data_IF_844358704106
#
_entry.id   IF_844358704106
#
_cell.length_a   1.000
_cell.length_b   1.000
_cell.length_c   1.000
_cell.angle_alpha   90.00
_cell.angle_beta   90.00
_cell.angle_gamma   90.00
#
_symmetry.space_group_name_H-M   'P 1'
#
loop_
_entity.id
_entity.type
_entity.pdbx_description
1 polymer ?
#
# COMPACT_ATOMS: atom_id res chain seq x y z
N UNK A 1 0.40 1.81 -7.62
CA UNK A 1 0.75 0.80 -8.12
C UNK A 1 0.10 -0.78 -7.22
N UNK A 2 0.09 0.06 -5.82
CA UNK A 2 -0.52 -1.31 -5.24
C UNK A 2 -2.25 -1.46 -5.26
N UNK A 3 -2.47 -0.77 -6.25
CA UNK A 3 -4.31 -0.86 -6.26
C UNK A 3 -4.49 -2.88 -6.77
N UNK A 4 -3.70 -3.09 -7.95
CA UNK A 4 -3.33 -4.52 -7.96
C UNK A 4 -3.47 -5.42 -7.84
N UNK A 5 -3.22 -4.94 -6.09
CA UNK A 5 -3.29 -6.67 -5.08
C UNK A 5 -5.07 -6.09 -5.01
N UNK A 6 -6.08 -5.04 -5.12
CA UNK A 6 -7.23 -5.76 -4.87
C UNK A 6 -8.04 -6.40 -5.92
N UNK A 7 -7.09 -7.13 -7.03
CA UNK A 7 -7.38 -7.93 -7.88
C UNK A 7 -6.51 -8.80 -7.81
N UNK A 8 -5.84 -8.69 -6.74
CA UNK A 8 -4.93 -10.62 -6.65
C UNK A 8 -3.71 -10.32 -7.76
N UNK A 9 -3.66 -9.44 -8.00
CA UNK A 9 -2.21 -9.04 -9.34
C UNK A 9 -1.12 -8.62 -8.64
N UNK A 10 0.50 -9.60 -8.88
CA UNK A 10 1.41 -8.71 -8.24
C UNK A 10 1.67 -7.15 -9.22
N UNK A 11 2.12 -6.74 -7.68
CA UNK A 11 2.03 -5.59 -8.34
C UNK A 11 3.79 -4.93 -9.50
N UNK A 12 4.90 -5.73 -9.17
CA UNK A 12 5.96 -5.47 -10.49
C UNK A 12 5.22 -6.53 -11.74
N UNK A 13 4.63 -7.26 -11.39
CA UNK A 13 3.95 -7.67 -12.68
C UNK A 13 2.95 -6.59 -13.72
N UNK A 14 2.04 -6.41 -12.68
CA UNK A 14 0.98 -5.58 -13.33
C UNK A 14 2.05 -4.25 -13.62
N UNK A 15 2.81 -3.96 -13.35
CA UNK A 15 3.37 -2.53 -13.19
C UNK A 15 4.55 -3.08 -14.69
N UNK A 16 5.36 -4.61 -15.44
CA UNK A 16 5.71 -4.73 -16.02
C UNK A 16 4.93 -4.11 -17.62
N UNK A 17 3.69 -4.70 -17.63
CA UNK A 17 2.89 -4.68 -18.67
C UNK A 17 2.24 -3.41 -18.78
N UNK A 18 1.78 -2.61 -17.68
CA UNK A 18 1.35 -1.04 -17.54
C UNK A 18 2.33 -0.01 -17.89
N UNK A 19 3.71 -0.37 -17.70
CA UNK A 19 4.63 0.88 -17.35
C UNK A 19 4.83 2.45 -18.37
N UNK A 20 4.82 1.34 -19.79
CA UNK A 20 4.66 1.72 -21.17
C UNK A 20 3.81 3.04 -21.76
N UNK A 21 2.39 2.85 -20.71
CA UNK A 21 1.50 3.80 -20.65
C UNK A 21 1.11 4.31 -19.38
N UNK A 22 1.85 4.46 -19.01
CA UNK A 22 1.85 5.30 -17.50
C UNK A 22 2.07 6.65 -17.65
N UNK A 23 2.03 7.54 -17.39
CA UNK A 23 2.41 8.57 -16.73
C UNK A 23 2.37 9.77 -16.07
N UNK A 24 1.38 8.88 -15.06
CA UNK A 24 1.36 9.47 -13.57
C UNK A 24 1.59 7.98 -13.03
N UNK A 25 1.62 7.96 -11.74
CA UNK A 25 1.53 6.98 -10.64
C UNK A 25 1.24 7.66 -9.40
N UNK A 26 0.47 6.81 -8.69
CA UNK A 26 0.16 7.31 -6.67
C UNK A 26 1.09 6.34 -6.04
N UNK A 27 2.18 6.97 -5.27
CA UNK A 27 2.72 6.26 -4.50
C UNK A 27 2.21 6.16 -3.25
N UNK A 28 2.07 4.71 -2.33
CA UNK A 28 1.48 4.34 -1.21
C UNK A 28 1.52 2.77 -0.91
N UNK A 29 1.39 2.47 0.44
CA UNK A 29 1.58 1.27 0.68
C UNK A 29 0.69 1.09 1.42
N UNK A 30 0.69 -0.97 1.49
CA UNK A 30 -0.23 -1.53 1.83
C UNK A 30 0.07 -2.81 2.66
N UNK A 31 -0.29 -3.47 3.39
CA UNK A 31 -0.30 -4.78 4.23
C UNK A 31 -1.61 -5.61 3.09
N UNK A 32 -1.37 -7.20 3.59
CA UNK A 32 -2.33 -8.11 3.63
C UNK A 32 -3.36 -7.89 5.00
N UNK A 33 -4.29 -7.80 5.48
CA UNK A 33 -5.50 -8.15 6.64
C UNK A 33 -5.76 -9.81 6.62
N UNK A 34 -5.62 -11.02 7.37
CA UNK A 34 -6.08 -11.55 6.98
C UNK A 34 -8.40 -11.61 7.53
N UNK A 35 -8.67 -12.70 7.19
CA UNK A 35 -10.36 -12.99 7.14
C UNK A 35 -10.49 -12.36 8.94
N UNK A 36 -9.77 -13.54 9.43
CA UNK A 36 -10.18 -13.71 11.03
C UNK A 36 -9.72 -12.28 11.72
N UNK A 37 -9.01 -11.44 10.88
CA UNK A 37 -8.16 -10.52 11.80
C UNK A 37 -8.81 -8.79 11.50
N UNK A 38 -9.85 -8.83 10.49
CA UNK A 38 -10.45 -7.84 9.99
C UNK A 38 -11.85 -8.14 10.42
N UNK A 39 -13.02 -6.39 10.16
CA UNK A 39 -13.93 -6.35 10.72
C UNK A 39 -14.96 -7.50 10.17
N UNK A 40 -14.90 -7.41 8.68
CA UNK A 40 -15.48 -8.09 7.53
C UNK A 40 -15.35 -9.33 7.13
N UNK A 41 -14.71 -9.96 8.16
CA UNK A 41 -14.12 -11.56 7.95
C UNK A 41 -14.13 -11.71 6.52
N UNK A 42 -13.45 -10.88 5.37
CA UNK A 42 -13.00 -11.54 4.52
C UNK A 42 -11.11 -10.76 4.18
N UNK A 43 -10.90 -11.19 3.34
CA UNK A 43 -9.16 -11.00 2.54
C UNK A 43 -9.24 -9.39 2.15
N UNK A 44 -8.50 -8.68 3.35
CA UNK A 44 -8.37 -7.08 3.38
C UNK A 44 -6.58 -6.69 2.81
N UNK A 45 -6.99 -5.67 1.50
CA UNK A 45 -5.81 -5.02 1.53
C UNK A 45 -5.82 -3.58 2.67
N UNK A 46 -5.15 -3.29 3.13
CA UNK A 46 -5.18 -2.21 4.02
C UNK A 46 -3.64 -1.16 3.75
N UNK A 47 -4.53 0.40 3.61
CA UNK A 47 -3.38 1.35 3.41
C UNK A 47 -2.59 1.75 4.88
N UNK A 48 -1.34 1.39 4.33
CA UNK A 48 -0.62 1.86 5.94
C UNK A 48 0.59 3.59 5.44
N UNK A 49 1.12 3.63 6.41
CA UNK A 49 2.20 4.49 6.36
C UNK A 49 3.41 3.89 5.61
N UNK A 50 4.13 5.01 4.45
CA UNK A 50 4.66 4.32 3.72
C UNK A 50 5.72 4.40 4.54
N UNK A 51 6.82 2.77 3.75
CA UNK A 51 7.60 2.38 3.94
C UNK A 51 7.76 1.06 5.14
N UNK A 52 6.17 1.28 5.69
CA UNK A 52 5.37 0.21 6.95
C UNK A 52 4.86 -1.13 6.07
N UNK A 53 4.54 -0.68 5.17
CA UNK A 53 4.12 -1.90 4.41
C UNK A 53 4.91 -3.17 3.82
N UNK A 54 4.35 -3.54 2.51
CA UNK A 54 4.97 -4.41 1.63
C UNK A 54 5.39 -4.06 0.29
N UNK A 55 5.00 -3.52 -0.27
CA UNK A 55 5.05 -2.58 -1.37
C UNK A 55 6.55 -2.71 -1.68
N UNK A 56 7.13 -3.04 -3.17
CA UNK A 56 8.35 -2.65 -3.57
C UNK A 56 8.94 -1.15 -3.84
N UNK A 57 8.40 -0.26 -3.13
CA UNK A 57 8.06 1.21 -3.40
C UNK A 57 9.06 1.94 -4.26
N UNK A 58 10.66 1.69 -3.73
CA UNK A 58 11.41 1.59 -4.82
C UNK A 58 11.62 1.40 -5.98
N UNK A 59 11.82 -0.24 -6.02
CA UNK A 59 11.91 -0.79 -7.33
C UNK A 59 10.99 -0.06 -8.31
N UNK A 60 9.43 -0.09 -7.86
CA UNK A 60 8.77 0.24 -8.48
C UNK A 60 8.53 1.80 -8.93
N UNK A 61 8.62 2.59 -8.06
CA UNK A 61 9.10 3.98 -8.55
C UNK A 61 10.61 3.99 -9.55
N UNK A 62 11.59 3.41 -9.25
CA UNK A 62 12.87 3.32 -10.10
C UNK A 62 12.32 2.87 -11.77
N UNK A 63 11.31 1.65 -11.91
CA UNK A 63 10.90 1.28 -13.07
C UNK A 63 10.03 2.16 -13.54
N UNK A 64 9.13 3.21 -13.22
CA UNK A 64 8.18 3.87 -13.39
C UNK A 64 8.82 5.48 -14.24
N UNK A 65 9.90 5.53 -13.59
CA UNK A 65 11.00 6.47 -13.48
C UNK A 65 11.92 6.26 -15.06
N UNK A 66 12.19 4.79 -14.87
CA UNK A 66 12.57 4.30 -16.48
C UNK A 66 11.90 4.49 -17.55
N UNK A 67 10.65 3.89 -17.02
CA UNK A 67 9.97 4.26 -18.51
C UNK A 67 9.12 5.42 -18.62
N UNK A 68 9.61 6.11 -18.09
CA UNK A 68 9.41 7.85 -18.89
C UNK A 68 8.35 8.69 -17.91
N UNK A 69 7.63 7.49 -16.69
CA UNK A 69 6.59 8.56 -15.77
C UNK A 69 7.41 9.49 -14.95
N UNK A 70 6.55 10.63 -15.32
CA UNK A 70 7.31 12.26 -14.69
C UNK A 70 6.18 12.42 -13.64
N UNK A 71 5.33 11.79 -13.52
CA UNK A 71 4.38 12.77 -12.29
C UNK A 71 4.01 11.46 -11.11
N UNK A 72 5.00 11.59 -10.28
CA UNK A 72 4.93 10.59 -9.14
C UNK A 72 3.97 10.89 -7.91
N UNK A 73 2.80 10.50 -7.73
CA UNK A 73 1.90 11.24 -6.68
C UNK A 73 2.16 10.97 -5.35
N UNK A 74 2.49 11.34 -4.29
CA UNK A 74 2.62 10.79 -2.78
C UNK A 74 0.93 11.19 -2.42
N UNK A 75 0.51 10.02 -1.58
CA UNK A 75 -0.81 9.44 -1.87
C UNK A 75 -0.67 8.83 -0.10
N UNK A 76 -0.96 9.60 0.93
CA UNK A 76 -1.42 8.99 1.91
C UNK A 76 -2.83 8.24 1.83
N UNK A 77 -2.83 6.46 2.06
CA UNK A 77 -3.59 5.76 2.11
C UNK A 77 -3.64 5.07 3.18
N UNK A 78 -3.49 5.59 4.52
CA UNK A 78 -3.85 5.16 6.06
C UNK A 78 -5.29 5.26 6.36
N UNK A 79 -6.01 4.43 7.16
CA UNK A 79 -6.97 3.92 6.87
C UNK A 79 -8.25 3.94 6.11
N UNK A 80 -7.43 3.97 4.76
CA UNK A 80 -8.35 3.25 4.08
C UNK A 80 -8.06 1.57 3.68
N UNK A 81 -9.12 1.15 3.72
CA UNK A 81 -9.85 -0.47 3.56
C UNK A 81 -10.28 -0.71 2.35
N UNK A 82 -9.86 -2.41 1.46
CA UNK A 82 -10.52 -2.35 0.07
C UNK A 82 -10.20 -4.18 0.59
N UNK A 83 -11.65 -4.66 0.29
CA UNK A 83 -11.95 -6.37 0.68
C UNK A 83 -11.77 -6.51 -0.76
N UNK A 84 -10.85 -7.84 -0.71
CA UNK A 84 -10.82 -8.93 -2.04
C UNK A 84 -12.45 -9.07 -2.61
N UNK A 85 -12.87 -8.86 -3.34
CA UNK A 85 -14.39 -9.50 -3.86
C UNK A 85 -14.11 -10.64 -4.52
N UNK A 86 -15.12 -11.69 -3.76
CA UNK A 86 -15.56 -13.00 -3.91
C UNK A 86 -15.08 -13.21 -5.74
N UNK A 87 -15.58 -12.79 -6.15
CA UNK A 87 -14.76 -13.11 -7.94
C UNK A 87 -13.75 -13.04 -8.29
N UNK A 88 -12.93 -11.89 -7.33
CA UNK A 88 -11.41 -11.80 -7.92
C UNK A 88 -10.79 -12.34 -6.99
N UNK A 89 -10.92 -13.54 -6.48
CA UNK A 89 -10.53 -14.71 -5.56
C UNK A 89 -9.86 -15.89 -6.76
N UNK A 90 -8.61 -16.04 -7.08
CA UNK A 90 -8.46 -16.66 -8.66
C UNK A 90 -7.31 -17.77 -7.20
N UNK A 91 -7.23 -18.85 -7.94
CA UNK A 91 -6.46 -20.19 -7.29
C UNK A 91 -4.65 -19.26 -7.92
N UNK A 92 -4.34 -18.52 -8.88
CA UNK A 92 -2.71 -18.03 -9.08
C UNK A 92 -2.56 -17.05 -7.61
N UNK A 93 -4.00 -16.33 -7.68
CA UNK A 93 -3.58 -15.07 -6.69
C UNK A 93 -3.67 -15.36 -4.97
N UNK A 94 -4.47 -16.60 -4.98
CA UNK A 94 -3.89 -17.37 -3.65
C UNK A 94 -2.76 -17.92 -3.30
N UNK A 95 -1.88 -18.25 -3.59
CA UNK A 95 -1.06 -19.20 -4.09
C UNK A 95 -0.11 -17.78 -3.76
N UNK A 96 0.11 -16.43 -3.87
CA UNK A 96 0.78 -15.40 -3.30
C UNK A 96 0.78 -15.04 -2.11
N UNK A 97 -0.65 -15.68 -1.54
CA UNK A 97 -0.82 -14.57 -0.06
C UNK A 97 0.26 -15.24 1.13
N UNK A 98 0.77 -14.01 1.48
CA UNK A 98 1.63 -13.97 2.37
C UNK A 98 3.16 -14.17 2.63
N UNK A 99 3.18 -13.91 0.98
CA UNK A 99 5.03 -13.54 0.60
C UNK A 99 4.77 -12.44 -0.42
N UNK A 100 6.38 -11.08 -0.39
CA UNK A 100 6.34 -10.28 -0.90
C UNK A 100 5.11 -9.31 -0.76
N UNK A 101 4.81 -8.38 -1.53
CA UNK A 101 3.79 -7.90 -1.54
C UNK A 101 1.98 -7.99 -0.62
N UNK A 102 1.78 -9.43 -0.94
CA UNK A 102 0.79 -9.95 -0.31
C UNK A 102 1.09 -10.76 1.18
N UNK A 103 2.07 -10.16 2.03
CA UNK A 103 2.34 -10.36 3.36
C UNK A 103 1.31 -9.70 4.13
N UNK A 104 0.91 -10.57 4.97
CA UNK A 104 0.10 -10.51 5.88
C UNK A 104 0.38 -9.61 7.38
N UNK A 105 -0.04 -8.38 8.07
CA UNK A 105 0.29 -7.53 8.71
C UNK A 105 0.17 -8.57 9.55
N UNK A 106 1.09 -8.76 11.14
CA UNK A 106 0.19 -9.43 12.28
C UNK A 106 0.12 -8.30 13.64
N UNK A 107 -0.73 -9.10 14.25
CA UNK A 107 -1.51 -8.47 15.52
C UNK A 107 -0.33 -7.99 16.53
N UNK A 108 -0.30 -7.36 17.56
CA UNK A 108 -1.78 -6.07 17.80
C UNK A 108 -1.52 -5.14 16.32
N UNK A 109 -2.55 -4.77 16.27
CA UNK A 109 -2.87 -3.67 15.07
C UNK A 109 -2.60 -2.45 15.71
N UNK A 110 -1.95 -1.58 15.70
CA UNK A 110 -2.08 -0.39 16.24
C UNK A 110 -2.36 0.93 15.07
N UNK A 111 -3.14 1.70 15.90
CA UNK A 111 -4.05 2.77 14.97
C UNK A 111 -3.07 3.74 13.97
N UNK A 112 -2.02 4.08 14.58
CA UNK A 112 -0.76 5.35 13.85
C UNK A 112 -0.44 4.28 13.08
N UNK A 113 -0.56 2.98 12.74
CA UNK A 113 -0.13 2.26 11.57
C UNK A 113 -0.77 1.18 10.82
N UNK A 114 -1.58 0.63 11.32
CA UNK A 114 -2.79 -0.27 10.97
C UNK A 114 -4.40 -0.22 11.25
N UNK A 115 -5.15 0.53 11.22
CA UNK A 115 -5.96 1.54 11.74
C UNK A 115 -7.39 0.26 10.68
N UNK A 116 -7.50 -0.68 11.88
CA UNK A 116 -8.62 -1.45 11.13
C UNK A 116 -10.26 -1.25 11.15
N UNK A 117 -10.34 -0.02 12.50
CA UNK A 117 -11.87 0.59 13.34
C UNK A 117 -11.76 1.71 13.25
N UNK A 118 -11.75 2.54 12.50
CA UNK A 118 -11.71 4.06 12.09
C UNK A 118 -13.32 4.80 13.19
N UNK A 119 -14.03 3.67 13.23
CA UNK A 119 -15.21 4.28 13.99
C UNK A 119 -15.24 4.04 15.83
N UNK A 120 -13.96 3.55 15.84
CA UNK A 120 -13.26 3.56 17.39
C UNK A 120 -13.11 5.00 18.15
N UNK A 121 -12.42 5.61 16.66
CA UNK A 121 -11.79 6.78 17.08
C UNK A 121 -13.15 8.43 16.92
N UNK A 122 -12.76 9.26 17.83
CA UNK A 122 -13.07 10.55 17.70
C UNK A 122 -12.86 11.45 16.07
N UNK A 123 -13.18 12.01 15.81
CA UNK A 123 -12.91 13.01 14.56
C UNK A 123 -11.39 13.78 14.58
N UNK A 124 -11.33 13.95 16.05
CA UNK A 124 -10.02 14.81 16.28
C UNK A 124 -9.16 14.47 16.66
N UNK A 125 -9.33 12.81 16.96
CA UNK A 125 -8.07 11.60 17.21
C UNK A 125 -7.42 11.42 15.52
N UNK A 126 -8.50 11.16 14.75
CA UNK A 126 -8.08 10.51 13.49
C UNK A 126 -7.45 11.80 12.53
N UNK A 127 -8.28 13.15 12.93
CA UNK A 127 -6.53 14.33 12.55
C UNK A 127 -5.30 14.03 12.90
N UNK A 128 -5.45 14.06 14.33
CA UNK A 128 -3.88 13.91 14.82
C UNK A 128 -3.56 12.95 14.54
N UNK A 129 -4.15 11.57 14.63
CA UNK A 129 -3.30 10.36 13.88
C UNK A 129 -2.67 10.83 12.21
N UNK A 130 -3.68 11.04 11.44
CA UNK A 130 -2.77 11.38 9.86
C UNK A 130 -2.06 12.07 10.02
N UNK A 131 -2.50 13.21 10.62
CA UNK A 131 -1.28 14.62 10.38
C UNK A 131 0.21 13.85 11.27
N UNK A 132 0.09 13.25 12.14
CA UNK A 132 1.27 12.24 12.54
C UNK A 132 1.99 11.52 11.02
N UNK A 133 1.07 10.86 10.98
CA UNK A 133 1.37 9.47 9.92
C UNK A 133 1.69 10.44 7.84
N UNK A 134 0.92 11.75 8.04
CA UNK A 134 1.68 12.57 6.75
C UNK A 134 3.31 13.05 6.89
N UNK A 135 3.30 13.45 8.44
CA UNK A 135 4.64 13.68 8.69
C UNK A 135 5.47 12.95 8.44
N UNK A 136 5.70 11.73 8.83
CA UNK A 136 6.58 10.46 9.04
C UNK A 136 6.80 9.60 7.69
N UNK A 137 5.48 9.61 6.57
CA UNK A 137 5.56 9.56 5.36
C UNK A 137 6.46 10.27 4.58
N UNK A 138 6.37 11.65 4.89
CA UNK A 138 6.92 12.70 3.71
C UNK A 138 8.75 12.57 4.15
N UNK A 139 8.91 12.25 5.38
CA UNK A 139 10.27 12.09 6.19
C UNK A 139 10.90 10.64 4.96
N UNK A 140 10.03 9.67 5.06
CA UNK A 140 10.20 8.51 4.58
C UNK A 140 10.66 8.66 3.03
N UNK A 141 9.86 9.57 2.71
CA UNK A 141 9.74 9.66 0.50
C UNK A 141 11.22 10.34 0.81
N UNK A 142 11.21 11.52 1.18
CA UNK A 142 12.43 12.36 1.04
C UNK A 142 14.07 11.82 1.37
N UNK A 143 13.92 10.54 2.60
CA UNK A 143 15.21 9.78 3.03
C UNK A 143 15.26 9.41 1.56
N UNK A 144 14.28 8.22 0.76
CA UNK A 144 14.67 7.79 0.00
C UNK A 144 14.88 8.51 -1.48
N UNK A 145 14.39 9.39 -1.65
CA UNK A 145 14.57 9.96 -2.70
C UNK A 145 16.16 10.67 -3.00
N UNK A 146 16.71 10.96 -1.70
CA UNK A 146 17.82 11.02 -1.65
C UNK A 146 18.66 9.81 -1.79
N UNK A 147 18.50 8.42 -1.54
CA UNK A 147 19.02 7.35 -2.31
C UNK A 147 19.14 7.19 -3.72
N UNK A 148 18.01 7.58 -4.01
CA UNK A 148 17.52 7.62 -5.79
C UNK A 148 18.25 8.48 -6.48
N UNK A 149 18.45 9.24 -6.26
CA UNK A 149 19.06 10.80 -7.15
C UNK A 149 20.89 11.16 -6.29
N UNK A 150 21.07 10.07 -6.09
CA UNK A 150 22.54 9.92 -6.05
C UNK A 150 23.46 9.01 -7.29
N UNK A 151 22.59 8.54 -7.59
CA UNK A 151 22.94 7.41 -8.88
C UNK A 151 22.67 7.99 -10.29
#
# INVERSE_FOLDING_TARGET
YGNSMMVLEDPLDALTHMAPWSRSAHLKDHVMIRPQDGENGRLTVLGVPIGTGYLPIVDITRRLLTAGCTNIVFENSWGYSAPIQPDRITAVGLNQLGCGSFRFAAPPFHDNHALLNPDDLSPEQLVTIERTIFEQNLAWVRKQLSVIGKQ
#
